data_IF_096277476980
#
_entry.id   IF_096277476980
#
_cell.length_a   1.000
_cell.length_b   1.000
_cell.length_c   1.000
_cell.angle_alpha   90.00
_cell.angle_beta   90.00
_cell.angle_gamma   90.00
#
_symmetry.space_group_name_H-M   'P 1'
#
loop_
_entity.id
_entity.type
_entity.pdbx_description
1 polymer ?
#
# COMPACT_ATOMS: atom_id res chain seq x y z
N UNK A 1 -1.91 -0.95 0.83
CA UNK A 1 -2.49 -1.00 1.97
C UNK A 1 -3.88 -1.18 2.02
N UNK A 2 -5.08 -0.92 1.82
CA UNK A 2 -5.77 -1.68 2.13
C UNK A 2 -6.80 -2.60 2.33
N UNK A 3 -6.28 -3.93 1.47
CA UNK A 3 -6.39 -4.90 1.28
C UNK A 3 -5.41 -5.86 2.86
N UNK A 4 -4.53 -5.37 3.20
CA UNK A 4 -4.22 -5.96 4.76
C UNK A 4 -4.86 -5.03 5.65
N UNK A 5 -5.77 -4.09 5.70
CA UNK A 5 -6.52 -3.85 6.66
C UNK A 5 -7.62 -4.37 6.76
N UNK A 6 -8.04 -4.42 5.24
CA UNK A 6 -9.35 -5.54 5.69
C UNK A 6 -9.08 -7.07 5.72
N UNK A 7 -8.10 -7.52 5.45
CA UNK A 7 -8.07 -8.87 6.21
C UNK A 7 -7.60 -8.55 7.80
N UNK A 8 -7.64 -7.53 8.34
CA UNK A 8 -7.03 -7.42 9.80
C UNK A 8 -5.59 -7.98 10.21
N UNK A 9 -5.06 -8.35 9.19
CA UNK A 9 -3.97 -9.30 10.30
C UNK A 9 -2.60 -8.02 10.40
N UNK A 10 -3.11 -6.71 9.93
CA UNK A 10 -1.67 -5.45 10.79
C UNK A 10 -2.88 -4.41 10.54
N UNK A 11 -2.18 -3.61 11.72
CA UNK A 11 -2.71 -2.36 12.23
C UNK A 11 -1.46 -1.77 11.13
N UNK A 12 -1.95 -0.76 10.38
CA UNK A 12 -0.81 0.21 9.50
C UNK A 12 -0.88 1.68 9.89
N UNK A 13 -1.44 2.37 10.98
CA UNK A 13 -1.63 3.32 11.49
C UNK A 13 0.00 3.31 12.24
N UNK A 14 -0.23 2.20 13.16
CA UNK A 14 1.23 2.07 14.29
C UNK A 14 2.58 2.66 12.87
N UNK A 15 3.33 3.55 13.46
CA UNK A 15 4.82 3.60 13.19
C UNK A 15 5.32 2.23 12.77
N UNK A 16 6.31 2.04 12.14
CA UNK A 16 6.82 0.86 11.39
C UNK A 16 6.38 -0.16 11.44
N UNK A 17 5.06 -0.05 11.24
CA UNK A 17 4.15 -1.33 11.00
C UNK A 17 4.37 -2.21 9.38
N UNK A 18 4.47 -0.76 8.51
CA UNK A 18 4.94 -0.98 6.99
C UNK A 18 6.34 -0.48 6.42
N UNK A 19 7.32 -1.25 6.25
CA UNK A 19 8.30 -0.97 5.64
C UNK A 19 8.47 -1.49 4.57
N UNK A 20 9.04 -0.38 3.39
CA UNK A 20 8.97 -0.15 2.11
C UNK A 20 10.55 -0.27 1.76
N UNK A 21 11.65 -1.08 1.39
CA UNK A 21 12.56 -1.18 0.36
C UNK A 21 12.27 -0.95 -1.46
N UNK A 22 12.24 0.35 -1.59
CA UNK A 22 11.84 1.13 -3.43
C UNK A 22 13.31 0.34 -4.36
N UNK A 23 12.94 -0.45 -5.69
CA UNK A 23 13.71 -0.80 -6.21
C UNK A 23 13.36 -0.39 -7.63
N UNK A 24 14.73 0.37 -8.52
CA UNK A 24 13.91 1.48 -9.27
C UNK A 24 15.50 1.42 -10.32
N UNK A 25 15.25 1.68 -11.73
CA UNK A 25 16.08 1.28 -12.66
C UNK A 25 15.49 2.33 -13.79
N UNK A 26 15.97 3.04 -14.62
CA UNK A 26 15.80 3.43 -16.35
C UNK A 26 15.98 2.07 -16.57
N UNK A 27 15.37 2.18 -17.55
CA UNK A 27 15.45 0.88 -18.55
C UNK A 27 16.48 1.04 -19.50
N UNK A 28 17.51 0.05 -19.62
CA UNK A 28 19.04 -0.39 -19.68
C UNK A 28 19.69 -0.03 -18.66
N UNK A 29 19.38 0.41 -17.61
CA UNK A 29 20.41 0.54 -16.74
C UNK A 29 20.58 0.05 -15.45
N UNK A 30 21.72 -0.23 -14.67
CA UNK A 30 21.48 -1.05 -13.52
C UNK A 30 20.76 -0.66 -12.36
N UNK A 31 20.17 -1.47 -11.38
CA UNK A 31 19.26 -0.90 -10.50
C UNK A 31 19.91 -0.15 -9.08
N UNK A 32 18.81 0.94 -8.72
CA UNK A 32 18.94 1.13 -7.35
C UNK A 32 18.01 0.75 -6.47
N UNK A 33 18.82 0.08 -4.69
CA UNK A 33 17.41 -0.02 -4.31
C UNK A 33 17.81 0.86 -3.09
N UNK A 34 16.60 1.72 -2.89
CA UNK A 34 16.62 2.61 -1.60
C UNK A 34 15.84 2.04 -0.73
N UNK A 35 16.76 2.00 0.53
CA UNK A 35 15.86 1.67 1.90
C UNK A 35 15.49 2.87 2.97
N UNK A 36 15.05 2.11 3.64
CA UNK A 36 14.55 3.04 4.99
C UNK A 36 13.46 4.37 4.86
N UNK A 37 12.62 4.04 4.19
CA UNK A 37 11.07 4.69 3.81
C UNK A 37 10.12 4.29 4.92
N UNK A 38 9.81 5.28 5.42
CA UNK A 38 8.66 4.85 6.52
C UNK A 38 7.41 5.48 6.34
N UNK A 39 7.01 5.89 5.03
CA UNK A 39 5.63 5.90 4.60
C UNK A 39 5.57 5.94 3.33
N UNK A 40 4.15 5.80 2.58
CA UNK A 40 3.94 5.82 0.96
C UNK A 40 4.38 7.06 0.36
N UNK A 41 3.82 7.98 1.00
CA UNK A 41 4.15 9.54 0.60
C UNK A 41 6.17 9.60 0.54
N UNK A 42 6.85 9.29 1.27
CA UNK A 42 7.92 8.56 1.29
C UNK A 42 8.69 8.41 0.05
N UNK A 43 7.63 6.70 -0.50
CA UNK A 43 7.93 6.24 -1.36
C UNK A 43 8.11 6.66 -2.57
N UNK A 44 7.13 7.99 -3.02
CA UNK A 44 6.80 8.47 -4.01
C UNK A 44 8.36 9.33 -3.99
N UNK A 45 8.19 10.26 -3.36
CA UNK A 45 9.43 11.29 -3.04
C UNK A 45 10.66 10.69 -3.29
N UNK A 46 11.23 9.72 -2.74
CA UNK A 46 12.24 8.96 -2.81
C UNK A 46 12.55 8.60 -4.05
N UNK A 47 11.60 7.68 -4.88
CA UNK A 47 11.27 7.60 -6.11
C UNK A 47 11.48 8.22 -7.41
N UNK A 48 10.54 9.48 -6.95
CA UNK A 48 11.16 10.97 -7.71
C UNK A 48 12.20 11.32 -8.00
N UNK A 49 12.96 11.35 -6.30
CA UNK A 49 14.37 11.89 -6.39
C UNK A 49 15.42 11.29 -7.23
N UNK A 50 15.67 9.97 -7.17
CA UNK A 50 15.60 8.84 -7.61
C UNK A 50 15.88 8.54 -9.14
N UNK A 51 14.38 8.78 -9.85
CA UNK A 51 14.50 8.99 -11.37
C UNK A 51 15.08 10.13 -11.81
N UNK A 52 15.04 11.44 -11.06
CA UNK A 52 15.84 12.73 -11.40
C UNK A 52 17.31 12.48 -11.45
N UNK A 53 18.16 11.60 -10.72
CA UNK A 53 19.56 11.32 -9.87
C UNK A 53 19.73 10.73 -11.41
N UNK A 54 19.14 9.34 -11.42
CA UNK A 54 20.10 8.64 -12.56
C UNK A 54 19.63 9.11 -14.28
N UNK A 55 18.50 10.00 -14.52
CA UNK A 55 18.53 10.82 -15.61
C UNK A 55 19.57 11.77 -15.84
N UNK A 56 19.91 12.38 -14.81
CA UNK A 56 21.01 13.16 -14.61
C UNK A 56 22.53 13.11 -14.76
N UNK A 57 22.50 11.80 -14.50
CA UNK A 57 23.94 11.05 -14.56
C UNK A 57 24.20 10.10 -15.73
N UNK A 58 22.94 9.85 -16.58
CA UNK A 58 23.03 9.23 -17.81
C UNK A 58 23.39 10.57 -18.77
N UNK A 59 22.59 11.81 -18.06
CA UNK A 59 23.19 13.22 -19.89
C UNK A 59 24.46 13.67 -19.67
N UNK A 60 25.01 12.93 -18.20
CA UNK A 60 25.96 13.87 -17.89
C UNK A 60 27.43 12.69 -18.67
N UNK A 61 26.99 11.18 -19.15
CA UNK A 61 27.63 10.09 -19.65
C UNK A 61 28.59 9.79 -18.17
N UNK A 62 27.42 10.04 -16.94
CA UNK A 62 28.31 9.15 -16.31
C UNK A 62 27.85 7.64 -15.86
N UNK A 63 28.48 6.85 -15.70
CA UNK A 63 27.91 5.41 -15.38
C UNK A 63 27.16 5.03 -14.14
N UNK A 64 26.17 4.60 -14.13
CA UNK A 64 24.88 4.19 -13.54
C UNK A 64 25.50 2.88 -12.59
N UNK A 65 25.71 2.81 -11.08
CA UNK A 65 26.13 1.42 -10.46
C UNK A 65 25.03 0.95 -9.71
N UNK A 66 25.22 -0.75 -9.76
CA UNK A 66 23.97 -1.06 -8.73
C UNK A 66 24.42 -0.84 -7.63
N UNK A 67 23.74 0.10 -6.82
CA UNK A 67 23.90 0.34 -5.44
C UNK A 67 22.60 0.15 -3.86
N UNK A 68 22.78 0.28 -3.19
CA UNK A 68 21.90 0.26 -2.19
C UNK A 68 22.10 1.95 -1.78
N UNK A 69 21.02 2.53 -1.48
CA UNK A 69 20.86 4.26 -0.76
C UNK A 69 20.11 4.32 0.34
N UNK A 70 20.01 5.27 1.23
CA UNK A 70 19.58 5.32 2.29
C UNK A 70 18.36 6.71 1.92
N UNK A 71 17.23 6.86 1.66
CA UNK A 71 16.15 7.68 1.85
C UNK A 71 16.63 8.60 3.20
N UNK A 72 17.32 9.75 3.09
CA UNK A 72 17.05 11.31 3.96
C UNK A 72 15.82 12.26 3.50
N UNK A 73 15.23 11.73 4.55
CA UNK A 73 13.79 12.63 4.92
C UNK A 73 13.41 14.01 4.81
N UNK A 74 14.85 14.00 5.87
CA UNK A 74 14.87 15.69 6.33
C UNK A 74 15.62 16.31 5.31
N UNK A 75 16.23 16.23 4.11
CA UNK A 75 17.17 16.23 3.37
C UNK A 75 16.25 16.12 1.84
N UNK A 76 15.27 15.28 1.90
CA UNK A 76 14.80 15.35 0.68
C UNK A 76 15.46 14.49 -0.47
N UNK A 77 16.45 13.66 -0.30
CA UNK A 77 17.58 13.13 -0.85
C UNK A 77 17.79 11.41 -0.73
N UNK A 78 18.21 10.43 -1.56
CA UNK A 78 18.49 9.50 -1.64
C UNK A 78 20.69 9.52 -1.67
N UNK A 79 20.97 8.81 -0.28
CA UNK A 79 22.49 9.30 0.10
C UNK A 79 22.86 7.33 -0.85
N UNK A 80 24.21 7.66 -1.06
CA UNK A 80 25.04 6.47 -1.41
C UNK A 80 25.05 5.76 -0.34
N UNK A 81 24.03 4.65 0.37
CA UNK A 81 25.33 3.92 1.25
C UNK A 81 26.22 2.93 0.76
N UNK A 82 27.69 2.72 1.49
CA UNK A 82 29.02 2.50 0.92
C UNK A 82 28.35 1.27 0.12
N UNK A 83 29.21 1.21 -1.24
CA UNK A 83 29.55 0.24 -2.01
C UNK A 83 29.54 -0.96 -2.17
N UNK A 84 28.45 -1.79 -2.42
CA UNK A 84 28.55 -3.28 -1.51
C UNK A 84 29.91 -3.64 -2.58
N UNK A 85 30.42 -4.44 -1.74
CA UNK A 85 31.76 -5.24 -2.43
C UNK A 85 31.64 -6.34 -3.12
N UNK A 86 30.58 -7.22 -2.50
CA UNK A 86 29.89 -8.10 -3.03
C UNK A 86 28.30 -8.77 -2.83
N UNK A 87 27.93 -9.05 -3.74
CA UNK A 87 26.08 -9.81 -3.45
C UNK A 87 26.37 -10.48 -2.19
N UNK A 88 25.61 -10.35 -0.91
CA UNK A 88 26.45 -11.27 0.15
C UNK A 88 25.23 -12.56 -0.21
N UNK A 89 26.32 -14.15 -0.39
CA UNK A 89 25.94 -15.52 -0.24
C UNK A 89 25.69 -15.77 1.21
N UNK A 90 23.83 -15.58 0.86
CA UNK A 90 22.99 -15.49 1.90
C UNK A 90 23.43 -17.26 2.34
N UNK A 91 24.05 -18.30 2.01
CA UNK A 91 24.21 -19.61 1.91
C UNK A 91 23.16 -20.43 2.21
N UNK A 92 21.89 -19.87 1.87
CA UNK A 92 20.28 -20.49 1.86
C UNK A 92 20.19 -22.14 2.18
N UNK A 93 19.66 -22.86 3.12
CA UNK A 93 19.47 -24.21 3.28
C UNK A 93 18.31 -24.00 4.54
N UNK A 94 17.44 -25.39 4.39
CA UNK A 94 16.59 -25.44 5.26
C UNK A 94 16.73 -25.39 6.31
N UNK A 95 16.34 -24.55 7.31
CA UNK A 95 16.00 -24.30 8.85
C UNK A 95 16.01 -25.89 8.88
N UNK A 96 16.71 -26.48 9.95
CA UNK A 96 16.78 -27.66 10.65
C UNK A 96 16.35 -27.92 11.77
N UNK A 97 16.19 -27.06 12.38
CA UNK A 97 14.85 -27.11 13.62
C UNK A 97 13.73 -27.11 13.61
N UNK A 98 13.40 -26.72 12.23
CA UNK A 98 11.77 -26.65 11.66
C UNK A 98 11.14 -27.14 11.16
N UNK A 99 10.33 -28.65 11.16
CA UNK A 99 9.52 -28.87 10.47
C UNK A 99 9.01 -28.64 8.99
N UNK A 100 8.84 -29.17 7.83
CA UNK A 100 8.16 -28.60 6.98
C UNK A 100 6.69 -28.31 7.23
N UNK A 101 6.10 -26.99 7.52
CA UNK A 101 4.65 -26.78 7.62
C UNK A 101 3.70 -26.91 6.21
N UNK A 102 3.02 -27.99 6.56
CA UNK A 102 1.83 -28.59 5.55
C UNK A 102 0.51 -28.04 5.69
N UNK A 103 0.17 -27.14 5.16
CA UNK A 103 -0.82 -26.61 5.06
C UNK A 103 -2.21 -27.34 4.42
N UNK A 104 -2.68 -28.27 4.89
CA UNK A 104 -4.21 -29.22 4.70
C UNK A 104 -4.92 -28.38 3.73
N UNK A 105 -5.33 -28.73 2.79
CA UNK A 105 -6.71 -28.17 1.71
C UNK A 105 -7.97 -28.22 2.90
N UNK A 106 -8.12 -28.20 3.82
CA UNK A 106 -9.21 -28.31 4.74
C UNK A 106 -9.15 -27.19 5.24
N UNK A 107 -7.85 -26.52 5.97
CA UNK A 107 -7.31 -25.29 6.54
C UNK A 107 -7.40 -23.84 5.65
N UNK A 108 -6.91 -24.74 4.31
CA UNK A 108 -7.18 -23.24 3.52
C UNK A 108 -8.57 -23.04 3.21
N UNK A 109 -9.52 -23.96 3.12
CA UNK A 109 -10.56 -23.43 2.92
C UNK A 109 -11.29 -23.12 4.14
N UNK A 110 -10.91 -23.06 5.55
CA UNK A 110 -11.67 -22.64 6.59
C UNK A 110 -11.14 -21.09 6.11
N UNK A 111 -9.98 -20.75 6.05
CA UNK A 111 -9.21 -19.45 5.87
C UNK A 111 -9.90 -18.82 4.81
N UNK A 112 -10.14 -19.69 3.57
CA UNK A 112 -11.40 -18.51 2.52
C UNK A 112 -12.66 -18.69 2.87
N UNK A 113 -13.20 -19.19 3.75
CA UNK A 113 -15.13 -18.77 4.35
C UNK A 113 -14.48 -17.51 5.27
N UNK A 114 -13.62 -17.61 6.11
CA UNK A 114 -13.39 -16.46 7.08
C UNK A 114 -13.30 -15.21 6.89
N UNK A 115 -12.32 -14.95 5.38
CA UNK A 115 -11.83 -14.19 4.63
C UNK A 115 -13.22 -13.06 4.66
N UNK A 116 -12.86 -11.83 5.21
CA UNK A 116 -13.91 -10.96 4.94
C UNK A 116 -14.25 -10.19 3.17
N UNK A 117 -14.99 -9.39 3.17
CA UNK A 117 -15.53 -9.61 2.00
C UNK A 117 -14.03 -8.40 1.69
N UNK A 118 -13.55 -8.46 0.28
CA UNK A 118 -12.28 -7.66 -0.07
C UNK A 118 -13.17 -6.46 -0.78
N UNK A 119 -12.02 -5.26 -0.59
CA UNK A 119 -11.98 -4.28 -1.48
C UNK A 119 -12.38 -4.08 -3.10
N UNK A 120 -12.28 -4.51 -3.55
CA UNK A 120 -12.80 -4.25 -4.91
C UNK A 120 -13.89 -4.90 -4.99
N UNK A 121 -14.63 -6.26 -3.97
CA UNK A 121 -15.60 -6.86 -3.97
C UNK A 121 -16.59 -5.98 -3.57
N UNK A 122 -16.35 -5.03 -2.66
CA UNK A 122 -16.92 -3.76 -1.99
C UNK A 122 -17.41 -3.15 -2.96
N UNK A 123 -16.22 -1.81 -3.32
CA UNK A 123 -16.67 -1.58 -4.32
C UNK A 123 -17.48 -1.65 -5.27
N UNK A 124 -17.23 -3.06 -6.07
CA UNK A 124 -18.62 -3.00 -6.67
C UNK A 124 -19.56 -3.53 -6.76
N UNK A 125 -19.92 -3.93 -4.93
CA UNK A 125 -21.44 -3.79 -4.22
C UNK A 125 -21.90 -2.19 -3.97
N UNK A 126 -21.08 -1.58 -3.53
CA UNK A 126 -21.31 -0.25 -3.40
C UNK A 126 -21.91 0.36 -4.72
N UNK A 127 -21.21 0.23 -5.78
CA UNK A 127 -22.04 0.51 -7.18
C UNK A 127 -23.33 -0.01 -7.05
N UNK A 128 -23.46 -1.38 -6.92
CA UNK A 128 -24.83 -2.22 -7.35
C UNK A 128 -25.92 -1.79 -6.41
N UNK A 129 -25.47 -1.85 -4.69
CA UNK A 129 -26.53 -1.71 -3.94
C UNK A 129 -27.23 -0.31 -3.69
N UNK A 130 -25.75 0.86 -3.96
CA UNK A 130 -26.10 2.16 -3.57
C UNK A 130 -25.90 3.39 -4.63
N UNK A 131 -25.76 2.92 -6.22
CA UNK A 131 -25.65 3.30 -7.19
C UNK A 131 -24.78 4.42 -6.84
N UNK A 132 -23.76 4.59 -6.24
CA UNK A 132 -22.62 5.07 -6.20
C UNK A 132 -21.88 4.84 -7.29
N UNK A 133 -20.98 6.32 -8.03
CA UNK A 133 -20.15 6.27 -8.63
C UNK A 133 -18.98 5.40 -8.78
N UNK A 134 -18.28 4.41 -10.11
CA UNK A 134 -17.10 3.81 -9.28
C UNK A 134 -15.65 4.60 -8.58
N UNK A 135 -15.76 6.00 -8.97
CA UNK A 135 -15.26 6.99 -7.94
C UNK A 135 -15.04 7.22 -6.62
N UNK A 136 -16.58 7.02 -6.44
CA UNK A 136 -17.37 7.26 -5.03
C UNK A 136 -16.89 6.30 -3.82
N UNK A 137 -17.52 4.97 -4.83
CA UNK A 137 -17.57 3.60 -3.85
C UNK A 137 -15.86 3.26 -3.73
N UNK A 138 -14.47 3.41 -4.58
CA UNK A 138 -13.03 3.41 -4.70
C UNK A 138 -12.69 4.39 -3.04
N UNK A 139 -13.37 5.70 -3.44
CA UNK A 139 -12.74 6.68 -2.05
C UNK A 139 -13.20 6.20 -0.41
N UNK A 140 -14.57 5.94 -0.53
CA UNK A 140 -14.60 4.92 0.45
C UNK A 140 -13.99 3.43 1.23
N UNK A 141 -13.89 3.29 0.20
CA UNK A 141 -13.38 1.81 0.32
C UNK A 141 -11.74 2.00 0.38
N UNK A 142 -11.30 2.32 0.34
CA UNK A 142 -9.54 2.93 0.47
C UNK A 142 -9.47 2.65 2.47
N UNK A 143 -10.61 3.49 3.11
CA UNK A 143 -9.78 3.00 4.58
C UNK A 143 -11.28 1.94 4.69
N UNK A 144 -11.00 0.48 5.50
CA UNK A 144 -12.14 -0.04 6.13
C UNK A 144 -13.28 0.75 7.04
N UNK A 145 -12.45 1.71 8.11
CA UNK A 145 -13.31 2.15 8.93
C UNK A 145 -14.20 2.83 8.43
N UNK A 146 -13.93 3.86 7.31
CA UNK A 146 -15.16 4.78 6.58
C UNK A 146 -16.12 4.04 5.75
N UNK A 147 -15.79 2.86 4.91
CA UNK A 147 -16.83 2.08 4.38
C UNK A 147 -17.66 1.25 5.53
N UNK A 148 -17.37 0.92 6.63
CA UNK A 148 -18.07 0.52 7.42
C UNK A 148 -19.30 1.55 8.36
N UNK A 149 -18.50 2.37 8.39
CA UNK A 149 -19.34 3.53 8.67
C UNK A 149 -20.60 4.07 8.07
N UNK A 150 -19.86 4.15 6.78
CA UNK A 150 -20.93 4.48 5.64
C UNK A 150 -21.89 3.65 5.41
N UNK A 151 -21.49 2.24 5.71
CA UNK A 151 -23.14 1.01 5.06
C UNK A 151 -23.66 1.06 6.46
N UNK A 152 -22.72 1.46 7.79
CA UNK A 152 -23.91 1.76 8.98
C UNK A 152 -24.88 2.63 8.86
N UNK A 153 -24.35 4.01 8.30
CA UNK A 153 -25.23 5.48 8.20
C UNK A 153 -26.22 4.85 7.31
N UNK A 154 -25.92 4.10 6.38
CA UNK A 154 -26.79 3.82 5.43
C UNK A 154 -27.97 3.25 5.57
N UNK A 155 -27.58 2.07 6.25
CA UNK A 155 -28.58 1.10 7.01
C UNK A 155 -29.35 1.40 8.53
N UNK A 156 -29.12 2.63 8.78
CA UNK A 156 -29.33 3.59 10.10
C UNK A 156 -30.90 3.50 9.93
N UNK A 157 -31.63 4.45 8.79
CA UNK A 157 -32.18 4.66 8.04
C UNK A 157 -33.19 3.99 6.75
N UNK A 158 -34.49 3.53 7.10
CA UNK A 158 -34.49 2.42 6.42
C UNK A 158 -35.33 3.50 4.99
N UNK A 159 -35.58 4.47 5.44
CA UNK A 159 -36.36 5.78 4.17
C UNK A 159 -35.31 5.92 3.36
N UNK A 160 -33.63 6.09 3.43
CA UNK A 160 -32.77 5.74 2.74
C UNK A 160 -33.20 5.93 1.15
N UNK A 161 -32.99 6.58 0.06
CA UNK A 161 -32.68 6.29 -1.17
C UNK A 161 -31.59 6.44 -1.99
N UNK A 162 -31.78 6.12 -3.29
CA UNK A 162 -30.42 6.61 -3.76
C UNK A 162 -30.00 7.95 -3.67
N UNK A 163 -30.86 8.95 -3.73
CA UNK A 163 -30.60 10.31 -3.12
C UNK A 163 -29.75 10.16 -2.04
N UNK A 164 -30.45 9.95 -1.07
CA UNK A 164 -29.45 9.77 0.62
C UNK A 164 -28.24 9.26 0.42
N UNK A 165 -28.30 8.11 -0.23
CA UNK A 165 -27.21 7.40 -0.37
C UNK A 165 -25.60 8.09 -1.04
N UNK A 166 -25.72 8.81 -2.06
CA UNK A 166 -25.24 9.93 -2.29
C UNK A 166 -24.86 11.29 -1.91
N UNK A 167 -25.54 11.34 -1.21
CA UNK A 167 -25.46 12.30 -0.10
C UNK A 167 -24.85 12.43 0.95
N UNK A 168 -24.93 11.12 1.41
CA UNK A 168 -24.42 10.72 3.12
C UNK A 168 -22.63 10.29 2.00
N UNK A 169 -22.52 10.02 1.34
CA UNK A 169 -21.13 9.64 0.69
C UNK A 169 -20.12 10.81 0.63
N UNK A 170 -21.50 12.24 0.13
CA UNK A 170 -20.87 13.37 -0.60
C UNK A 170 -20.33 13.73 1.11
N UNK A 171 -20.79 14.02 2.09
CA UNK A 171 -20.50 14.29 3.38
C UNK A 171 -19.65 13.84 4.33
N UNK A 172 -19.33 12.62 3.58
CA UNK A 172 -18.52 11.65 4.44
C UNK A 172 -16.80 12.35 3.81
N UNK A 173 -16.91 12.45 2.39
CA UNK A 173 -15.65 13.00 1.68
C UNK A 173 -15.40 14.44 1.97
N UNK A 174 -16.32 14.98 2.46
CA UNK A 174 -16.34 16.64 2.05
C UNK A 174 -15.94 16.65 3.56
N UNK A 175 -17.09 17.62 4.39
CA UNK A 175 -17.22 18.06 5.82
C UNK A 175 -16.57 16.77 6.93
N UNK A 176 -16.90 15.71 6.94
CA UNK A 176 -15.84 14.75 8.00
C UNK A 176 -14.70 14.25 7.51
N UNK A 177 -14.36 14.07 6.52
CA UNK A 177 -12.91 14.10 6.13
C UNK A 177 -12.17 15.48 6.08
N UNK A 178 -13.03 16.40 6.32
CA UNK A 178 -12.19 17.91 6.38
C UNK A 178 -12.00 17.65 8.28
N UNK A 179 -12.99 17.18 8.86
CA UNK A 179 -12.80 17.34 10.37
C UNK A 179 -12.12 16.70 11.06
N UNK A 180 -11.84 15.35 10.25
CA UNK A 180 -10.79 13.93 11.29
C UNK A 180 -9.69 14.64 10.67
N UNK A 181 -9.01 15.62 9.69
CA UNK A 181 -8.07 15.79 9.21
C UNK A 181 -7.70 17.29 9.72
#
# INVERSE_FOLDING_TARGET
>A
KSIVQYTGISNLDFEGSCRVDANISIKGHPRSEVKNINSFREVERALKWEIQRQKNLIKRGKDLIQETRHWDDKRRITIGLRTKEFEKDYRYFPEQDLVPINLEKTFINKVKKELPEMPNERIKRFQKEYNLSEFDAEILVLDKDIADFYEEGVKSQKSYQSDNYKQFCNWLKGDISRWLN
#
